data_IF_899496923280
#
_entry.id   IF_899496923280
#
_cell.length_a   1.000
_cell.length_b   1.000
_cell.length_c   1.000
_cell.angle_alpha   90.00
_cell.angle_beta   90.00
_cell.angle_gamma   90.00
#
_symmetry.space_group_name_H-M   'P 1'
#
loop_
_entity.id
_entity.type
_entity.pdbx_description
1 polymer ?
#
# COMPACT_ATOMS: atom_id res chain seq x y z
N UNK A 1 -3.52 11.60 -0.19
CA UNK A 1 -2.38 12.19 -0.01
C UNK A 1 -1.56 11.85 -1.26
N UNK A 2 -0.61 12.55 -1.83
CA UNK A 2 0.33 12.18 -2.90
C UNK A 2 1.31 12.83 -3.40
N UNK A 3 1.68 13.61 -2.02
CA UNK A 3 3.03 14.46 -1.37
C UNK A 3 4.14 13.49 -1.82
N UNK A 4 3.90 12.68 -1.40
CA UNK A 4 5.06 11.37 -1.51
C UNK A 4 4.70 10.42 -2.59
N UNK A 5 5.95 10.41 -3.61
CA UNK A 5 5.48 9.56 -4.93
C UNK A 5 5.33 8.10 -4.25
N UNK A 6 6.39 7.44 -3.54
CA UNK A 6 5.62 6.28 -2.74
C UNK A 6 5.13 5.92 -1.22
N UNK A 7 4.79 5.60 -1.53
CA UNK A 7 3.99 5.36 0.38
C UNK A 7 3.78 4.13 0.61
N UNK A 8 4.25 3.74 2.05
CA UNK A 8 3.74 2.18 2.53
C UNK A 8 2.91 2.79 3.88
N UNK A 9 2.02 1.83 3.77
CA UNK A 9 1.03 2.00 5.01
C UNK A 9 0.95 0.29 5.60
N UNK A 10 0.77 0.15 6.79
CA UNK A 10 0.60 -1.24 7.65
C UNK A 10 -0.75 -1.09 7.95
N UNK A 11 -1.76 -1.57 7.14
CA UNK A 11 -3.16 -1.57 7.60
C UNK A 11 -3.52 -3.13 8.05
N UNK A 12 -4.14 -3.20 9.29
CA UNK A 12 -5.01 -4.75 9.75
C UNK A 12 -6.08 -5.14 8.81
N UNK A 13 -5.77 -6.55 8.15
CA UNK A 13 -6.96 -6.91 7.40
C UNK A 13 -8.70 -7.02 8.20
N UNK A 14 -9.47 -6.72 7.17
CA UNK A 14 -10.18 -6.45 8.21
C UNK A 14 -11.01 -7.88 8.19
N UNK A 15 -11.09 -8.86 7.88
CA UNK A 15 -11.23 -10.01 7.56
C UNK A 15 -10.63 -11.60 8.86
N UNK A 16 -9.33 -11.21 8.54
CA UNK A 16 -8.86 -11.69 9.79
C UNK A 16 -7.73 -11.50 10.73
N UNK A 17 -8.05 -10.14 10.90
CA UNK A 17 -6.55 -9.28 11.76
C UNK A 17 -5.22 -9.90 11.47
N UNK A 18 -4.91 -10.02 10.47
CA UNK A 18 -3.59 -9.88 10.11
C UNK A 18 -2.79 -8.83 9.19
N UNK A 19 -1.54 -8.26 9.75
CA UNK A 19 -1.11 -6.99 9.27
C UNK A 19 -0.76 -7.29 7.53
N UNK A 20 -1.58 -6.45 7.18
CA UNK A 20 -1.08 -5.49 5.16
C UNK A 20 -0.58 -4.45 5.14
N UNK A 21 1.18 -5.04 4.53
CA UNK A 21 1.96 -3.58 3.51
C UNK A 21 0.69 -3.46 2.51
N UNK A 22 0.74 -1.98 2.79
CA UNK A 22 0.01 -1.55 1.35
C UNK A 22 1.04 -0.49 1.07
N UNK A 23 1.30 -0.81 -0.38
CA UNK A 23 2.37 0.14 -0.97
C UNK A 23 1.68 0.90 -2.50
N UNK A 24 2.02 1.98 -2.26
CA UNK A 24 0.91 3.28 -3.07
C UNK A 24 2.51 3.92 -3.89
N UNK A 25 2.02 3.72 -5.05
CA UNK A 25 3.31 5.12 -5.78
C UNK A 25 2.21 5.72 -6.87
N UNK A 26 2.55 6.68 -7.32
CA UNK A 26 1.91 7.23 -8.00
C UNK A 26 3.69 7.36 -9.53
N UNK A 27 3.08 7.01 -10.60
CA UNK A 27 3.91 6.81 -12.36
C UNK A 27 4.17 8.27 -12.77
N UNK A 28 5.18 8.52 -13.38
CA UNK A 28 5.30 9.66 -13.83
C UNK A 28 4.11 10.31 -15.02
N UNK A 29 3.48 9.31 -15.36
CA UNK A 29 2.34 9.23 -15.60
C UNK A 29 0.90 10.18 -15.37
N UNK A 30 1.03 10.36 -14.06
CA UNK A 30 0.22 10.14 -12.85
C UNK A 30 -0.62 9.17 -13.00
N UNK A 31 -0.41 7.93 -12.98
CA UNK A 31 -1.49 6.97 -12.53
C UNK A 31 -1.01 6.22 -11.32
N UNK A 32 -1.47 6.18 -10.33
CA UNK A 32 -1.46 5.35 -9.47
C UNK A 32 -1.37 3.80 -9.39
N UNK A 33 -0.54 3.33 -8.75
CA UNK A 33 -0.13 1.86 -8.21
C UNK A 33 -0.32 1.71 -6.70
N UNK A 34 -0.91 0.07 -7.10
CA UNK A 34 -1.11 -0.32 -5.53
C UNK A 34 -0.80 -1.74 -5.11
N UNK A 35 -0.45 -2.31 -4.22
CA UNK A 35 0.01 -3.44 -4.35
C UNK A 35 0.00 -3.69 -2.72
N UNK A 36 -0.38 -4.52 -2.37
CA UNK A 36 -1.06 -5.64 -1.23
C UNK A 36 -0.77 -6.58 -0.80
N UNK A 37 0.25 -7.29 0.39
CA UNK A 37 0.67 -7.76 0.14
C UNK A 37 0.74 -8.47 2.39
N UNK A 38 0.90 -9.54 2.88
CA UNK A 38 0.86 -9.60 4.08
C UNK A 38 2.13 -9.51 4.70
N UNK A 39 2.44 -8.96 5.88
CA UNK A 39 3.80 -8.76 6.55
C UNK A 39 4.32 -9.87 7.21
N UNK A 40 3.58 -10.80 6.62
CA UNK A 40 4.33 -12.35 7.30
C UNK A 40 4.76 -13.35 6.23
N UNK A 41 4.13 -12.57 5.01
CA UNK A 41 4.74 -13.56 3.98
C UNK A 41 5.97 -12.86 3.23
#
# INVERSE_FOLDING_TARGET
DTSVARQTYVEDCSVCCRPLVIAAQVDADGAPWVDVRFEDD
#
